data_IF_707175538162
#
_entry.id   IF_707175538162
#
_cell.length_a   1.000
_cell.length_b   1.000
_cell.length_c   1.000
_cell.angle_alpha   90.00
_cell.angle_beta   90.00
_cell.angle_gamma   90.00
#
_symmetry.space_group_name_H-M   'P 1'
#
loop_
_entity.id
_entity.type
_entity.pdbx_description
1 polymer ?
#
# COMPACT_ATOMS: atom_id res chain seq x y z
N UNK A 1 -8.85 -22.10 6.53
CA UNK A 1 -9.40 -21.32 7.62
C UNK A 1 -9.15 -22.82 8.95
N UNK A 2 -7.97 -21.91 9.96
CA UNK A 2 -8.17 -22.96 11.37
C UNK A 2 -8.81 -22.63 11.92
N UNK A 3 -9.85 -21.84 11.71
CA UNK A 3 -10.95 -21.66 13.10
C UNK A 3 -10.32 -20.75 14.39
N UNK A 4 -9.33 -20.07 13.73
CA UNK A 4 -9.05 -19.08 14.80
C UNK A 4 -9.89 -17.57 15.00
N UNK A 5 -10.22 -17.50 16.09
CA UNK A 5 -11.28 -16.26 16.29
C UNK A 5 -10.82 -15.01 15.67
N UNK A 6 -11.53 -14.56 15.06
CA UNK A 6 -11.24 -13.16 14.31
C UNK A 6 -12.24 -11.93 14.75
N UNK A 7 -11.44 -10.98 15.14
CA UNK A 7 -12.08 -9.85 15.21
C UNK A 7 -12.40 -8.67 14.71
N UNK A 8 -13.89 -8.27 14.38
CA UNK A 8 -14.34 -7.44 13.18
C UNK A 8 -14.02 -6.26 13.97
N UNK A 9 -13.62 -5.51 12.89
CA UNK A 9 -13.44 -3.85 12.95
C UNK A 9 -13.85 -3.24 12.02
N UNK A 10 -14.02 -1.54 12.39
CA UNK A 10 -14.57 -0.49 11.60
C UNK A 10 -13.54 0.14 10.80
N UNK A 11 -12.43 -0.80 10.98
CA UNK A 11 -11.36 0.14 9.82
C UNK A 11 -11.61 -0.08 7.96
N UNK A 12 -10.98 0.60 7.18
CA UNK A 12 -11.10 -0.17 6.04
C UNK A 12 -10.16 -1.34 5.48
N UNK A 13 -10.08 -1.85 4.53
CA UNK A 13 -9.38 -2.71 3.91
C UNK A 13 -9.57 -4.27 4.84
N UNK A 14 -9.40 -5.12 4.37
CA UNK A 14 -10.01 -6.72 4.46
C UNK A 14 -9.42 -7.22 5.78
N UNK A 15 -9.59 -8.63 5.84
CA UNK A 15 -8.27 -9.19 7.24
C UNK A 15 -7.11 -8.68 7.59
N UNK A 16 -6.70 -8.88 8.58
CA UNK A 16 -5.10 -8.74 8.68
C UNK A 16 -4.73 -9.27 10.04
N UNK A 17 -3.16 -8.97 10.35
CA UNK A 17 -2.83 -9.89 11.46
C UNK A 17 -1.93 -8.95 12.26
N UNK A 18 -1.96 -9.36 13.55
CA UNK A 18 -1.04 -8.53 14.73
C UNK A 18 -0.63 -9.38 15.26
N UNK A 19 0.60 -8.68 15.97
CA UNK A 19 1.35 -9.76 16.90
C UNK A 19 2.63 -9.09 17.32
N UNK A 20 3.26 -9.96 18.26
CA UNK A 20 4.76 -9.64 18.55
C UNK A 20 5.65 -9.42 17.13
N UNK A 21 6.16 -8.54 17.10
CA UNK A 21 6.99 -8.07 16.16
C UNK A 21 6.82 -6.97 14.70
N UNK A 22 5.34 -6.82 15.15
CA UNK A 22 4.65 -5.56 14.35
C UNK A 22 4.43 -4.51 14.85
N UNK A 23 5.04 -3.48 14.25
CA UNK A 23 5.02 -1.87 15.04
C UNK A 23 3.90 -1.49 14.82
N UNK A 24 2.54 -1.10 15.03
CA UNK A 24 0.82 -0.09 14.97
C UNK A 24 1.35 0.71 15.14
N UNK A 25 1.08 1.28 14.10
CA UNK A 25 0.62 3.18 14.65
C UNK A 25 -0.31 3.65 14.35
N UNK A 26 -1.31 4.41 15.36
CA UNK A 26 -2.72 5.24 15.52
C UNK A 26 -2.62 6.73 15.11
N UNK A 27 -2.67 6.68 13.69
CA UNK A 27 -2.55 8.65 13.95
C UNK A 27 -4.03 9.25 14.07
N UNK A 28 -4.31 9.58 15.52
CA UNK A 28 -5.29 10.12 15.46
C UNK A 28 -5.20 11.94 15.91
N UNK A 29 -5.89 12.01 13.88
CA UNK A 29 -5.80 13.41 13.94
C UNK A 29 -6.91 14.13 13.19
N UNK A 30 -7.21 15.42 12.93
CA UNK A 30 -7.82 15.78 12.63
C UNK A 30 -7.42 16.34 11.07
N UNK A 31 -8.52 15.78 10.20
CA UNK A 31 -8.09 16.45 9.01
C UNK A 31 -8.55 17.65 8.00
N UNK A 32 -7.59 18.43 7.30
CA UNK A 32 -8.32 19.56 6.74
C UNK A 32 -9.88 19.36 5.82
N UNK A 33 -10.17 20.23 5.93
CA UNK A 33 -11.74 20.08 4.35
C UNK A 33 -11.44 20.84 2.94
N UNK A 34 -11.11 19.68 1.98
CA UNK A 34 -12.31 18.78 2.59
C UNK A 34 -11.44 18.14 2.83
N UNK A 35 -12.36 16.89 3.28
CA UNK A 35 -11.67 15.72 3.70
C UNK A 35 -11.10 14.47 2.53
N UNK A 36 -9.87 14.18 2.55
CA UNK A 36 -9.16 13.79 1.68
C UNK A 36 -8.80 12.38 2.18
N UNK A 37 -9.39 11.45 1.99
CA UNK A 37 -8.57 10.30 2.86
C UNK A 37 -7.39 9.13 1.95
N UNK A 38 -7.73 9.72 0.76
CA UNK A 38 -6.84 8.92 -0.12
C UNK A 38 -5.37 9.65 0.26
N UNK A 39 -5.34 11.00 0.34
CA UNK A 39 -4.44 11.64 0.51
C UNK A 39 -3.72 11.76 2.07
N UNK A 40 -4.40 11.33 2.81
CA UNK A 40 -3.89 11.02 4.01
C UNK A 40 -3.09 9.57 4.23
N UNK A 41 -3.55 8.48 3.24
CA UNK A 41 -3.03 7.55 2.66
C UNK A 41 -1.73 7.34 2.46
N UNK A 42 -1.83 8.18 1.12
CA UNK A 42 -0.33 8.54 1.06
C UNK A 42 0.51 8.98 1.45
N UNK A 43 0.45 9.78 2.50
CA UNK A 43 1.14 10.34 3.35
C UNK A 43 1.73 9.29 4.52
N UNK A 44 0.76 8.95 4.84
CA UNK A 44 0.81 7.87 6.12
C UNK A 44 2.12 6.53 5.03
N UNK A 45 1.77 6.10 3.72
CA UNK A 45 2.92 5.36 2.95
C UNK A 45 4.33 6.22 2.88
N UNK A 46 4.13 7.44 2.23
CA UNK A 46 5.02 8.31 2.28
C UNK A 46 6.07 8.30 3.84
N UNK A 47 5.43 8.86 4.67
CA UNK A 47 6.39 8.73 6.03
C UNK A 47 7.41 7.31 6.03
N UNK A 48 6.41 6.09 5.72
CA UNK A 48 7.06 4.54 5.97
C UNK A 48 7.98 4.40 4.74
N UNK A 49 7.91 4.83 4.04
CA UNK A 49 8.82 4.56 3.01
C UNK A 49 9.97 5.59 3.30
N UNK A 50 10.04 6.49 3.81
CA UNK A 50 11.14 7.51 4.20
C UNK A 50 11.95 6.56 5.39
N UNK A 51 10.79 6.07 6.67
CA UNK A 51 11.57 5.45 7.51
C UNK A 51 11.91 4.08 7.00
N UNK A 52 11.61 3.08 6.24
CA UNK A 52 12.83 1.93 5.66
C UNK A 52 13.88 2.53 5.02
N UNK A 53 13.74 3.46 4.19
CA UNK A 53 14.93 4.31 3.65
C UNK A 53 16.20 4.33 4.44
N UNK A 54 15.63 4.91 5.58
CA UNK A 54 16.81 5.20 6.89
C UNK A 54 17.23 4.05 7.48
N UNK A 55 16.75 3.07 7.06
CA UNK A 55 16.85 1.68 7.30
C UNK A 55 17.76 0.87 6.29
N UNK A 56 17.61 1.39 5.15
CA UNK A 56 18.64 0.81 3.99
C UNK A 56 17.39 0.01 3.22
N UNK A 57 16.45 0.12 3.38
CA UNK A 57 15.15 -1.10 3.03
C UNK A 57 14.91 -0.18 1.74
N UNK A 58 14.68 -1.01 0.19
CA UNK A 58 14.21 0.27 -0.57
C UNK A 58 13.01 -0.50 -0.36
N UNK A 59 12.11 0.66 -0.79
CA UNK A 59 10.25 0.11 -0.95
C UNK A 59 9.51 1.19 -1.39
N UNK A 60 8.54 0.53 -2.57
CA UNK A 60 7.80 1.37 -3.07
C UNK A 60 6.20 1.64 -2.85
N UNK A 61 5.58 2.27 -3.33
CA UNK A 61 4.04 1.90 -3.68
C UNK A 61 3.57 0.61 -4.79
N UNK A 62 2.63 -0.25 -4.90
CA UNK A 62 2.01 -0.79 -5.53
C UNK A 62 0.54 -0.05 -5.92
N UNK A 63 0.23 0.05 -7.40
CA UNK A 63 -1.36 0.60 -7.82
C UNK A 63 -2.20 -0.59 -7.58
N UNK A 64 -3.56 0.30 -6.98
CA UNK A 64 -4.52 -0.89 -6.18
C UNK A 64 -4.31 -1.33 -4.85
N UNK A 65 -2.78 -1.29 -4.69
CA UNK A 65 -2.83 -1.85 -3.36
C UNK A 65 -2.32 -1.38 -2.53
N UNK A 66 -2.64 -0.62 -1.36
CA UNK A 66 -2.40 0.12 -0.26
C UNK A 66 -1.39 -0.26 0.70
N UNK A 67 -0.47 0.33 1.33
CA UNK A 67 0.86 0.15 2.11
C UNK A 67 1.72 -0.17 1.33
N UNK A 68 3.04 -0.34 1.83
CA UNK A 68 4.23 -0.26 1.57
C UNK A 68 4.80 -1.75 1.18
N UNK A 69 5.61 -2.14 0.14
CA UNK A 69 5.80 -2.78 -0.72
C UNK A 69 7.55 -2.63 -0.67
N UNK A 70 8.27 -3.84 -0.76
CA UNK A 70 9.70 -4.15 -1.27
C UNK A 70 9.58 -5.19 -2.86
N UNK A 71 9.71 -4.68 -3.49
CA UNK A 71 9.36 -5.23 -5.30
C UNK A 71 10.31 -6.37 -5.02
N UNK A 72 9.28 -7.34 -6.00
CA UNK A 72 9.56 -8.60 -6.61
C UNK A 72 10.57 -8.10 -7.73
N UNK A 73 11.30 -9.59 -8.20
CA UNK A 73 12.22 -9.02 -9.27
C UNK A 73 11.44 -8.79 -10.36
N UNK A 74 11.34 -7.78 -11.55
CA UNK A 74 11.21 -7.54 -12.75
C UNK A 74 10.59 -8.63 -13.05
N UNK A 75 9.56 -8.97 -13.78
CA UNK A 75 8.77 -9.51 -14.70
C UNK A 75 9.32 -9.38 -16.19
N UNK A 76 10.17 -10.10 -17.43
CA UNK A 76 10.19 -9.98 -18.22
C UNK A 76 8.74 -9.43 -18.61
N UNK A 77 8.60 -8.48 -18.99
CA UNK A 77 7.70 -8.17 -19.81
C UNK A 77 7.39 -9.27 -21.17
N UNK A 78 6.47 -9.78 -21.16
CA UNK A 78 6.04 -10.82 -22.49
C UNK A 78 5.74 -9.52 -23.34
N UNK A 79 7.11 -9.37 -24.66
CA UNK A 79 6.51 -8.62 -25.52
C UNK A 79 4.82 -8.61 -26.43
N UNK A 80 3.80 -8.28 -26.18
CA UNK A 80 2.55 -7.88 -26.93
C UNK A 80 2.68 -8.62 -28.16
N UNK A 81 1.98 -9.81 -28.46
CA UNK A 81 2.14 -10.48 -29.81
C UNK A 81 1.53 -9.27 -30.74
N UNK A 82 2.22 -8.86 -31.16
CA UNK A 82 2.01 -7.58 -32.41
C UNK A 82 0.97 -6.15 -31.63
N UNK A 83 1.72 -5.17 -31.75
CA UNK A 83 1.52 -3.93 -32.27
C UNK A 83 0.89 -3.28 -31.58
N UNK A 84 -0.31 -3.81 -30.55
CA UNK A 84 -1.10 -2.67 -29.61
C UNK A 84 -0.34 -2.70 -28.34
N UNK A 85 0.27 -1.47 -27.93
CA UNK A 85 0.40 -0.77 -26.80
C UNK A 85 -0.48 0.27 -26.59
N UNK A 86 -1.85 -0.38 -25.73
CA UNK A 86 -3.44 0.78 -25.35
C UNK A 86 -2.51 1.14 -23.95
N UNK A 87 -1.98 2.68 -24.33
CA UNK A 87 -1.62 3.62 -23.55
C UNK A 87 -2.44 4.46 -23.22
N UNK A 88 -3.79 4.14 -22.78
CA UNK A 88 -4.50 5.17 -22.77
C UNK A 88 -4.02 6.47 -21.53
N UNK A 89 -3.11 6.76 -21.12
CA UNK A 89 -3.00 7.77 -20.62
C UNK A 89 -3.17 9.04 -20.91
N UNK A 90 -4.41 9.65 -20.63
CA UNK A 90 -4.41 10.47 -21.28
C UNK A 90 -3.62 11.41 -20.78
N UNK A 91 -2.74 11.81 -19.93
CA UNK A 91 -1.63 13.13 -19.90
C UNK A 91 -0.87 13.11 -20.18
N UNK A 92 -0.74 12.18 -21.44
CA UNK A 92 0.64 11.78 -22.56
C UNK A 92 0.21 13.04 -23.71
N UNK A 93 -0.84 13.00 -23.69
CA UNK A 93 -1.24 14.21 -25.06
C UNK A 93 -1.62 15.55 -24.92
N UNK A 94 -1.86 16.06 -23.08
CA UNK A 94 -1.93 17.27 -23.19
C UNK A 94 -0.66 18.43 -22.36
N UNK A 95 -0.57 19.19 -23.56
CA UNK A 95 0.80 20.06 -23.23
C UNK A 95 0.49 21.11 -21.95
N UNK A 96 -0.27 21.18 -21.61
CA UNK A 96 -1.09 22.32 -20.66
C UNK A 96 -0.89 21.02 -19.15
N UNK A 97 -0.73 19.96 -19.00
CA UNK A 97 -0.28 19.30 -18.32
C UNK A 97 0.73 19.51 -17.08
N UNK A 98 0.80 20.38 -15.69
CA UNK A 98 1.68 20.46 -14.76
C UNK A 98 2.07 19.38 -14.45
N UNK A 99 3.47 18.49 -14.36
CA UNK A 99 3.92 16.98 -14.00
C UNK A 99 4.55 17.26 -12.85
N UNK A 100 3.95 18.12 -11.96
CA UNK A 100 3.78 18.33 -10.41
C UNK A 100 2.59 17.85 -10.16
N UNK A 101 1.57 18.07 -10.31
CA UNK A 101 0.46 17.29 -10.57
C UNK A 101 -0.03 16.03 -10.45
N UNK A 102 1.14 15.17 -10.76
CA UNK A 102 1.22 13.88 -10.96
C UNK A 102 1.00 13.71 -8.99
N UNK A 103 0.09 12.35 -9.15
CA UNK A 103 0.24 11.47 -7.84
C UNK A 103 1.46 10.64 -7.64
N UNK A 104 2.12 10.40 -6.25
CA UNK A 104 3.60 9.32 -6.57
C UNK A 104 3.14 8.69 -7.65
N UNK A 105 4.33 7.84 -8.08
CA UNK A 105 4.94 7.06 -8.73
C UNK A 105 4.16 5.77 -8.53
N UNK A 106 3.85 4.48 -9.18
CA UNK A 106 3.14 3.22 -8.59
C UNK A 106 3.96 2.35 -9.29
N UNK A 107 4.50 1.33 -8.74
CA UNK A 107 5.14 -0.02 -9.32
C UNK A 107 3.91 -0.29 -10.15
N UNK A 108 3.79 -1.29 -10.99
CA UNK A 108 2.98 -2.39 -11.35
C UNK A 108 2.50 -3.46 -10.70
N UNK A 109 1.49 -4.21 -10.19
CA UNK A 109 1.34 -5.19 -9.39
C UNK A 109 1.80 -6.75 -10.15
N UNK A 110 2.42 -6.89 -9.55
CA UNK A 110 3.20 -8.75 -9.95
C UNK A 110 2.38 -9.89 -9.22
N UNK A 111 1.15 -8.96 -8.53
CA UNK A 111 0.56 -10.24 -7.72
C UNK A 111 0.36 -11.38 -8.48
N UNK A 112 0.86 -12.31 -7.64
CA UNK A 112 0.16 -14.15 -8.20
C UNK A 112 1.59 -14.60 -9.31
N UNK A 113 2.64 -14.21 -8.79
CA UNK A 113 4.06 -14.30 -9.86
C UNK A 113 5.25 -14.60 -9.00
N UNK A 114 6.04 -15.37 -9.18
CA UNK A 114 7.34 -16.15 -8.78
C UNK A 114 7.63 -14.73 -8.34
N UNK A 115 8.41 -14.79 -7.37
CA UNK A 115 8.86 -13.72 -6.72
C UNK A 115 8.25 -12.31 -6.53
N UNK A 116 7.02 -12.50 -6.24
CA UNK A 116 6.06 -11.17 -5.72
C UNK A 116 6.44 -9.97 -5.03
N UNK A 117 6.40 -8.93 -5.32
CA UNK A 117 6.10 -8.11 -4.19
C UNK A 117 5.44 -7.86 -2.95
N UNK A 118 6.56 -8.29 -1.78
CA UNK A 118 5.96 -8.24 -0.49
C UNK A 118 6.10 -7.48 0.17
N UNK A 119 4.70 -7.48 1.11
CA UNK A 119 3.87 -6.41 1.71
C UNK A 119 4.69 -6.06 2.98
N UNK A 120 5.23 -4.84 3.48
CA UNK A 120 6.04 -4.77 4.50
C UNK A 120 5.51 -3.92 5.19
N UNK A 121 4.42 -3.16 5.00
CA UNK A 121 3.42 -2.09 6.06
C UNK A 121 2.10 -2.73 5.31
N UNK A 122 0.70 -3.08 5.76
CA UNK A 122 -0.26 -2.54 6.01
C UNK A 122 -1.18 -1.35 6.48
N UNK A 123 -1.95 -0.75 5.63
CA UNK A 123 -2.79 0.53 6.18
C UNK A 123 -4.00 0.64 6.01
N UNK A 124 -5.06 0.34 6.95
CA UNK A 124 -6.39 0.58 7.27
C UNK A 124 -6.74 1.50 7.96
N UNK A 125 -7.57 2.44 7.69
CA UNK A 125 -7.94 3.88 8.56
C UNK A 125 -9.53 4.09 8.29
N UNK A 126 -10.05 4.53 9.07
CA UNK A 126 -11.40 5.16 8.97
C UNK A 126 -11.36 6.62 9.16
N UNK A 127 -12.19 7.57 8.92
CA UNK A 127 -12.34 8.74 9.24
C UNK A 127 -13.97 9.34 9.64
N UNK A 128 -13.94 9.38 11.12
CA UNK A 128 -15.13 9.70 11.41
C UNK A 128 -15.20 11.23 11.87
N UNK A 129 -16.18 12.16 11.72
CA UNK A 129 -16.59 13.48 11.65
C UNK A 129 -15.18 14.24 11.33
N UNK A 130 -14.64 14.08 10.63
CA UNK A 130 -13.22 14.64 10.17
C UNK A 130 -11.95 13.80 11.15
N UNK A 131 -11.63 13.14 12.10
CA UNK A 131 -10.62 12.71 12.55
C UNK A 131 -10.13 10.84 12.33
N UNK A 132 -8.81 11.18 11.91
CA UNK A 132 -9.10 9.30 11.31
C UNK A 132 -8.53 8.55 12.59
N UNK A 133 -8.88 7.65 12.29
CA UNK A 133 -9.21 5.92 13.73
C UNK A 133 -8.42 5.06 12.86
N UNK A 134 -7.49 4.16 13.55
CA UNK A 134 -7.15 2.99 13.00
C UNK A 134 -5.74 3.81 12.74
N UNK A 135 -5.03 2.76 11.58
CA UNK A 135 -3.65 3.39 11.03
C UNK A 135 -3.08 2.77 10.29
N UNK A 136 -1.39 2.15 10.73
CA UNK A 136 -0.84 1.38 9.77
C UNK A 136 -0.05 0.18 10.61
N UNK A 137 0.00 -0.77 10.35
CA UNK A 137 0.67 -2.07 10.75
C UNK A 137 2.50 -2.38 9.70
N UNK A 138 3.62 -2.17 10.78
CA UNK A 138 4.76 -2.63 10.23
C UNK A 138 5.24 -3.41 10.55
N UNK A 139 5.81 -4.24 9.58
CA UNK A 139 6.00 -5.62 9.57
C UNK A 139 7.52 -5.43 10.44
N UNK A 140 8.18 -5.07 11.45
CA UNK A 140 9.45 -5.30 11.63
C UNK A 140 10.16 -6.79 11.87
N UNK A 141 9.76 -7.80 12.78
CA UNK A 141 10.25 -8.93 12.94
C UNK A 141 9.07 -9.60 13.25
N UNK A 142 8.11 -9.99 12.44
CA UNK A 142 6.84 -10.92 13.50
C UNK A 142 7.21 -12.10 13.09
N UNK A 143 6.08 -13.06 13.19
CA UNK A 143 6.38 -14.42 13.16
C UNK A 143 5.23 -14.18 11.52
N UNK A 144 5.64 -14.92 10.89
CA UNK A 144 4.92 -14.18 9.40
C UNK A 144 4.07 -15.48 9.01
N UNK A 145 4.47 -16.74 9.57
CA UNK A 145 3.29 -18.16 9.09
C UNK A 145 1.97 -17.50 9.75
N UNK A 146 1.37 -16.73 10.58
CA UNK A 146 0.78 -16.20 10.91
C UNK A 146 -0.31 -15.35 9.25
N UNK A 147 0.14 -15.01 8.52
CA UNK A 147 -0.32 -14.50 7.53
C UNK A 147 -0.70 -15.96 6.22
N UNK A 148 -0.01 -16.66 6.61
CA UNK A 148 -0.33 -18.17 5.78
C UNK A 148 -1.55 -18.58 5.85
N UNK A 149 -2.26 -18.06 7.00
CA UNK A 149 -4.06 -18.93 7.51
C UNK A 149 -4.72 -18.35 6.92
N UNK A 150 -4.40 -16.62 6.36
CA UNK A 150 -4.93 -15.88 5.64
C UNK A 150 -5.22 -15.26 4.54
N UNK A 151 -6.09 -14.78 3.58
CA UNK A 151 -5.77 -14.11 2.88
C UNK A 151 -5.55 -12.40 2.68
N UNK A 152 -4.57 -11.85 2.54
CA UNK A 152 -4.04 -10.79 3.43
C UNK A 152 -4.50 -9.65 2.35
#
# INVERSE_FOLDING_TARGET
LDGTPVIDVDRGGKITWHGPGQLVGYPIQKLPRPVDVVAHVRRLEDALIRTAADFGVETSRVEGRSGVWVLGDPVEQRQALGGLSLDFDPRLQDEEFDPRLNGPEYAPSNAGQRREDRKLAAIGIRVAKGVTMHGFALNVNPDNTWFDRIVP
#
